data_IF_156996779119
#
_entry.id   IF_156996779119
#
_cell.length_a   1.000
_cell.length_b   1.000
_cell.length_c   1.000
_cell.angle_alpha   90.00
_cell.angle_beta   90.00
_cell.angle_gamma   90.00
#
_symmetry.space_group_name_H-M   'P 1'
#
loop_
_entity.id
_entity.type
_entity.pdbx_description
1 polymer ?
#
# COMPACT_ATOMS: atom_id res chain seq x y z
N UNK A 1 -66.79 33.38 12.59
CA UNK A 1 -66.46 34.67 12.66
C UNK A 1 -64.67 34.43 12.57
N UNK A 2 -63.97 33.30 11.73
CA UNK A 2 -62.71 32.91 12.19
C UNK A 2 -61.75 33.07 11.02
N UNK A 3 -62.50 33.06 9.91
CA UNK A 3 -61.60 33.51 8.55
C UNK A 3 -60.96 34.70 8.30
N UNK A 4 -61.43 35.91 8.35
CA UNK A 4 -61.64 37.21 8.14
C UNK A 4 -60.12 38.28 9.15
N UNK A 5 -59.81 37.59 9.98
CA UNK A 5 -58.68 37.84 11.11
C UNK A 5 -57.68 37.47 10.41
N UNK A 6 -56.93 35.97 10.00
CA UNK A 6 -56.39 35.94 9.19
C UNK A 6 -55.26 36.81 7.93
N UNK A 7 -56.76 36.85 6.80
CA UNK A 7 -56.52 37.74 5.54
C UNK A 7 -55.91 39.02 6.10
N UNK A 8 -56.32 39.76 7.07
CA UNK A 8 -55.94 41.06 7.56
C UNK A 8 -54.55 41.28 8.28
N UNK A 9 -54.04 40.53 8.92
CA UNK A 9 -52.78 40.09 9.21
C UNK A 9 -51.50 39.75 8.22
N UNK A 10 -51.73 39.34 7.39
CA UNK A 10 -51.11 38.76 5.91
C UNK A 10 -50.79 39.68 5.48
N UNK A 11 -52.02 40.95 4.97
CA UNK A 11 -51.62 42.36 4.09
C UNK A 11 -50.98 43.26 5.06
N UNK A 12 -51.04 43.21 6.53
CA UNK A 12 -50.42 44.33 7.13
C UNK A 12 -48.72 43.81 7.10
N UNK A 13 -48.76 42.48 7.40
CA UNK A 13 -46.83 42.43 7.74
C UNK A 13 -46.48 42.30 6.08
N UNK A 14 -46.73 41.83 4.70
CA UNK A 14 -46.41 41.94 4.05
C UNK A 14 -46.43 43.71 3.40
N UNK A 15 -46.90 44.45 4.02
CA UNK A 15 -46.63 46.14 3.60
C UNK A 15 -45.77 46.71 4.61
N UNK A 16 -45.61 46.05 5.08
CA UNK A 16 -44.12 46.43 6.63
C UNK A 16 -42.81 45.87 5.98
N UNK A 17 -43.07 44.90 5.56
CA UNK A 17 -41.55 44.15 5.06
C UNK A 17 -41.05 44.86 3.66
N UNK A 18 -42.17 45.38 2.53
CA UNK A 18 -42.06 46.40 1.37
C UNK A 18 -41.21 47.38 1.80
N UNK A 19 -42.19 48.07 2.85
CA UNK A 19 -41.29 49.78 3.36
C UNK A 19 -40.18 49.64 4.39
N UNK A 20 -39.96 48.70 4.84
CA UNK A 20 -38.17 47.92 4.99
C UNK A 20 -37.38 48.41 4.03
N UNK A 21 -37.70 47.17 2.97
CA UNK A 21 -37.01 46.99 2.31
C UNK A 21 -36.51 48.24 0.95
N UNK A 22 -37.55 48.98 0.92
CA UNK A 22 -37.71 50.35 0.60
C UNK A 22 -36.58 51.35 0.98
N UNK A 23 -36.83 51.68 2.35
CA UNK A 23 -35.73 52.34 3.32
C UNK A 23 -34.20 52.13 3.14
N UNK A 24 -33.94 50.88 3.14
CA UNK A 24 -32.65 50.35 2.58
C UNK A 24 -31.66 51.08 1.41
N UNK A 25 -32.56 51.36 0.58
CA UNK A 25 -31.97 51.56 -1.10
C UNK A 25 -31.81 52.85 -1.07
N UNK A 26 -32.35 53.85 0.02
CA UNK A 26 -32.15 55.61 -0.49
C UNK A 26 -31.80 56.54 0.63
N UNK A 27 -29.66 56.18 0.23
CA UNK A 27 -29.38 57.21 1.13
C UNK A 27 -27.81 57.82 0.73
N UNK A 28 -27.83 59.14 0.21
CA UNK A 28 -27.11 59.54 -0.76
C UNK A 28 -25.09 59.55 -0.04
N UNK A 29 -24.66 59.61 -1.04
CA UNK A 29 -23.69 60.15 -0.99
C UNK A 29 -23.22 61.32 -0.88
N UNK A 30 -22.23 62.06 0.30
CA UNK A 30 -21.46 63.25 -0.12
C UNK A 30 -20.08 63.16 0.76
N UNK A 31 -19.25 64.21 0.73
CA UNK A 31 -17.76 63.61 0.09
C UNK A 31 -16.84 63.83 1.56
N UNK A 32 -15.46 63.49 0.95
CA UNK A 32 -14.21 63.43 1.86
C UNK A 32 -13.92 64.34 2.98
N UNK A 33 -13.08 63.78 4.48
CA UNK A 33 -12.37 65.06 5.09
C UNK A 33 -12.08 63.34 5.43
N UNK A 34 -10.01 63.83 5.64
CA UNK A 34 -9.41 62.69 5.87
C UNK A 34 -8.97 63.11 7.17
N UNK A 35 -8.84 61.75 8.59
CA UNK A 35 -8.58 61.64 9.77
C UNK A 35 -7.61 60.38 10.05
N UNK A 36 -6.68 60.95 9.95
CA UNK A 36 -5.15 59.66 10.56
C UNK A 36 -5.67 58.92 11.54
N UNK A 37 -5.77 57.17 11.92
CA UNK A 37 -6.22 56.98 13.14
C UNK A 37 -5.10 55.53 12.90
N UNK A 38 -4.86 54.77 14.25
CA UNK A 38 -3.29 54.14 14.14
C UNK A 38 -3.12 52.49 13.96
N UNK A 39 -1.63 52.50 14.23
CA UNK A 39 -1.43 51.06 13.82
C UNK A 39 -2.51 50.12 13.90
N UNK A 40 -3.26 49.58 13.48
CA UNK A 40 -4.28 48.03 13.19
C UNK A 40 -3.57 46.90 13.81
N UNK A 41 -3.96 46.89 14.90
CA UNK A 41 -3.98 45.01 15.45
C UNK A 41 -4.51 44.35 14.34
N UNK A 42 -4.05 43.52 13.64
CA UNK A 42 -4.11 42.39 12.84
C UNK A 42 -5.35 41.59 13.76
N UNK A 43 -6.32 41.26 13.14
CA UNK A 43 -7.42 40.84 13.35
C UNK A 43 -7.33 39.38 12.37
N UNK A 44 -7.12 38.41 12.83
CA UNK A 44 -7.32 37.52 11.87
C UNK A 44 -8.62 36.95 11.46
N UNK A 45 -8.60 37.25 10.21
CA UNK A 45 -9.78 36.83 9.17
C UNK A 45 -10.20 35.15 9.73
N UNK A 46 -11.19 35.20 9.88
CA UNK A 46 -11.53 33.38 9.85
C UNK A 46 -11.02 32.91 8.01
N UNK A 47 -10.08 31.83 8.06
CA UNK A 47 -9.92 31.59 6.66
C UNK A 47 -11.21 31.61 5.74
N UNK A 48 -11.44 32.65 4.36
CA UNK A 48 -12.57 32.34 3.79
C UNK A 48 -12.56 30.61 3.22
N UNK A 49 -13.67 30.25 3.99
CA UNK A 49 -14.08 28.88 3.01
C UNK A 49 -14.06 28.71 1.53
N UNK A 50 -13.55 28.69 0.84
CA UNK A 50 -13.42 28.32 -0.40
C UNK A 50 -14.61 27.47 -0.78
N UNK A 51 -16.07 28.19 -0.98
CA UNK A 51 -16.58 27.00 -1.69
C UNK A 51 -16.07 26.20 -2.69
N UNK A 52 -15.87 24.85 -2.38
CA UNK A 52 -15.44 23.85 -3.12
C UNK A 52 -16.97 24.04 -4.25
N UNK A 53 -16.37 24.54 -5.65
CA UNK A 53 -17.57 24.41 -6.83
C UNK A 53 -17.44 22.77 -6.64
N UNK A 54 -18.51 21.87 -6.41
CA UNK A 54 -18.74 20.74 -6.75
C UNK A 54 -18.77 20.49 -8.36
N UNK A 55 -17.48 19.82 -8.68
CA UNK A 55 -17.17 19.31 -10.03
C UNK A 55 -18.45 18.23 -10.71
N UNK A 56 -18.62 18.11 -12.07
CA UNK A 56 -19.71 17.03 -12.26
C UNK A 56 -19.46 15.80 -11.73
N UNK A 57 -18.22 15.33 -10.76
CA UNK A 57 -17.32 14.15 -10.20
C UNK A 57 -18.71 14.20 -8.87
N UNK A 58 -19.02 15.49 -8.01
CA UNK A 58 -19.74 15.42 -6.95
C UNK A 58 -21.04 15.37 -7.29
N UNK A 59 -21.12 15.72 -8.20
CA UNK A 59 -23.01 15.60 -8.71
C UNK A 59 -23.40 14.44 -8.95
N UNK A 60 -22.29 13.31 -9.07
CA UNK A 60 -22.66 12.14 -9.60
C UNK A 60 -22.42 10.97 -8.52
N UNK A 61 -21.78 11.57 -7.48
CA UNK A 61 -21.65 10.67 -6.34
C UNK A 61 -22.72 10.75 -5.43
N UNK A 62 -23.23 12.31 -5.31
CA UNK A 62 -24.81 12.57 -5.05
C UNK A 62 -25.72 11.82 -5.30
N UNK A 63 -25.54 11.75 -7.11
CA UNK A 63 -26.48 11.09 -7.66
C UNK A 63 -26.56 9.39 -7.20
N UNK A 64 -25.45 9.16 -7.05
CA UNK A 64 -25.33 7.75 -6.93
C UNK A 64 -25.84 7.35 -5.34
N UNK A 65 -25.04 8.05 -4.40
CA UNK A 65 -25.28 7.84 -2.87
C UNK A 65 -27.27 8.02 -2.80
N UNK A 66 -28.22 9.27 -3.82
CA UNK A 66 -29.27 8.80 -3.48
C UNK A 66 -30.14 8.07 -4.26
N UNK A 67 -29.40 7.68 -4.87
CA UNK A 67 -30.08 6.00 -6.24
C UNK A 67 -29.99 5.33 -5.07
N UNK A 68 -28.74 5.12 -4.41
CA UNK A 68 -28.56 3.78 -2.93
C UNK A 68 -29.69 3.84 -1.96
N UNK A 69 -29.64 4.97 -1.35
CA UNK A 69 -30.56 5.83 -0.14
C UNK A 69 -32.41 5.11 -0.64
N UNK A 70 -32.66 5.78 -2.07
CA UNK A 70 -34.27 5.66 -2.44
C UNK A 70 -34.37 4.14 -2.64
N UNK A 71 -33.22 2.89 -2.57
CA UNK A 71 -33.26 1.70 -3.06
C UNK A 71 -33.41 0.92 -1.46
N UNK A 72 -32.45 0.89 -0.30
CA UNK A 72 -32.49 1.35 0.75
C UNK A 72 -34.21 1.73 1.71
N UNK A 73 -34.18 2.77 1.11
CA UNK A 73 -35.97 2.51 1.61
C UNK A 73 -37.15 2.26 0.82
N UNK A 74 -36.94 1.89 -0.04
CA UNK A 74 -38.01 0.67 -0.58
C UNK A 74 -37.74 -0.59 -0.40
N UNK A 75 -36.32 -0.89 0.26
CA UNK A 75 -36.35 -2.48 0.63
C UNK A 75 -36.56 -2.64 2.25
N UNK A 76 -36.81 -1.31 3.14
CA UNK A 76 -37.23 -0.95 3.91
C UNK A 76 -38.70 -1.15 4.26
N UNK A 77 -39.14 -0.26 3.54
CA UNK A 77 -40.76 -0.24 3.14
C UNK A 77 -41.42 -1.59 3.15
N UNK A 78 -40.78 -2.38 2.23
CA UNK A 78 -41.12 -3.91 1.77
C UNK A 78 -40.84 -4.70 3.50
N UNK A 79 -40.27 -4.24 4.16
CA UNK A 79 -40.22 -4.69 5.84
C UNK A 79 -41.43 -4.40 6.92
N UNK A 80 -42.28 -3.05 6.44
CA UNK A 80 -42.45 -2.67 7.56
C UNK A 80 -44.47 -3.47 6.92
N UNK A 81 -44.63 -4.34 7.71
CA UNK A 81 -46.41 -4.72 8.30
C UNK A 81 -45.99 -6.56 7.67
N UNK A 82 -46.64 -7.26 8.47
CA UNK A 82 -46.75 -9.01 8.55
C UNK A 82 -45.68 -9.49 9.10
N UNK A 83 -45.77 -10.86 9.66
CA UNK A 83 -45.19 -11.26 10.14
C UNK A 83 -43.56 -12.10 9.44
N UNK A 84 -42.35 -12.75 9.91
CA UNK A 84 -41.07 -13.14 9.20
C UNK A 84 -41.48 -13.82 7.95
N UNK A 85 -41.24 -13.60 6.50
CA UNK A 85 -41.38 -14.61 5.85
C UNK A 85 -39.78 -14.48 5.00
N UNK A 86 -39.53 -15.86 4.06
CA UNK A 86 -38.01 -15.88 3.66
C UNK A 86 -38.09 -15.06 2.85
N UNK A 87 -39.60 -14.23 1.63
CA UNK A 87 -39.01 -12.88 1.04
C UNK A 87 -38.42 -11.73 2.06
N UNK A 88 -38.77 -11.59 2.96
CA UNK A 88 -37.79 -10.50 4.20
C UNK A 88 -36.81 -10.81 4.43
N UNK A 89 -35.98 -12.19 4.86
CA UNK A 89 -34.99 -12.04 4.91
C UNK A 89 -34.06 -11.86 3.63
N UNK A 90 -34.90 -12.35 2.42
CA UNK A 90 -33.99 -11.82 1.62
C UNK A 90 -34.07 -10.34 1.46
N UNK A 91 -34.96 -9.59 1.61
CA UNK A 91 -35.07 -8.06 1.36
C UNK A 91 -34.11 -7.49 2.68
N UNK A 92 -34.02 -8.36 4.11
CA UNK A 92 -33.20 -7.92 5.18
C UNK A 92 -31.49 -7.88 4.14
N UNK A 93 -31.32 -8.89 3.71
CA UNK A 93 -29.83 -9.65 2.98
C UNK A 93 -29.40 -8.74 2.47
N UNK A 94 -30.46 -8.29 1.44
CA UNK A 94 -30.21 -6.88 0.23
C UNK A 94 -30.26 -6.02 0.85
N UNK A 95 -30.56 -5.17 1.98
CA UNK A 95 -30.92 -3.85 2.76
C UNK A 95 -29.61 -4.14 3.39
N UNK A 96 -29.06 -5.07 3.77
CA UNK A 96 -27.83 -4.90 4.75
C UNK A 96 -26.23 -4.69 3.62
N UNK A 97 -26.76 -5.48 2.57
CA UNK A 97 -25.49 -5.13 1.40
C UNK A 97 -25.76 -3.68 0.59
N UNK A 98 -26.60 -3.18 0.41
CA UNK A 98 -26.93 -1.74 0.01
C UNK A 98 -26.24 -0.82 0.82
N UNK A 99 -26.91 -1.10 2.96
CA UNK A 99 -25.99 -0.22 3.49
C UNK A 99 -24.37 -0.14 3.48
N UNK A 100 -24.02 -1.49 3.30
CA UNK A 100 -22.65 -1.57 3.18
C UNK A 100 -21.65 -0.80 2.00
N UNK A 101 -22.23 -0.85 0.83
CA UNK A 101 -22.28 -0.23 -0.26
C UNK A 101 -22.10 1.19 -0.35
N UNK A 102 -23.77 1.77 0.58
CA UNK A 102 -23.26 3.31 0.73
C UNK A 102 -22.25 3.89 1.65
N UNK A 103 -21.81 3.29 2.36
CA UNK A 103 -21.05 3.29 3.77
C UNK A 103 -19.63 3.01 2.54
N UNK A 104 -19.21 1.81 1.76
CA UNK A 104 -17.91 2.17 0.94
C UNK A 104 -18.19 3.38 0.15
N UNK A 105 -19.24 4.21 -0.40
CA UNK A 105 -19.56 5.33 -1.18
C UNK A 105 -18.84 6.76 -0.20
N UNK A 106 -19.13 6.45 0.94
CA UNK A 106 -19.41 7.82 1.72
C UNK A 106 -17.44 7.44 2.56
N UNK A 107 -16.79 6.29 2.72
CA UNK A 107 -15.83 5.95 3.00
C UNK A 107 -14.66 6.45 1.93
N UNK A 108 -14.65 6.07 0.45
CA UNK A 108 -13.70 6.72 -0.61
C UNK A 108 -14.29 8.18 -0.58
N UNK A 109 -15.40 8.68 -0.53
CA UNK A 109 -15.56 10.58 -0.80
C UNK A 109 -15.11 11.18 0.53
N UNK A 110 -14.54 10.45 1.41
CA UNK A 110 -14.18 11.25 2.93
C UNK A 110 -12.54 11.04 2.45
N UNK A 111 -12.28 9.80 1.85
CA UNK A 111 -10.57 9.40 1.47
C UNK A 111 -10.36 10.14 0.24
N UNK A 112 -10.88 10.52 -0.30
CA UNK A 112 -11.00 11.49 -1.09
C UNK A 112 -10.79 13.42 -0.99
N UNK A 113 -11.61 13.55 0.20
CA UNK A 113 -11.68 14.69 0.51
C UNK A 113 -10.46 14.83 1.51
N UNK A 114 -10.16 13.64 2.60
CA UNK A 114 -9.03 14.32 3.73
C UNK A 114 -7.69 14.23 3.04
N UNK A 115 -7.37 14.35 1.54
CA UNK A 115 -6.01 13.78 1.01
C UNK A 115 -5.55 14.95 0.54
N UNK A 116 -4.87 16.10 1.10
CA UNK A 116 -4.47 17.08 -0.32
C UNK A 116 -3.17 16.46 -0.74
N UNK A 117 -3.20 16.90 -2.09
CA UNK A 117 -2.37 16.38 -3.02
C UNK A 117 -0.98 16.95 -2.18
N UNK A 118 -0.01 16.50 -2.00
CA UNK A 118 1.10 17.64 -1.62
C UNK A 118 1.73 17.26 0.07
N UNK A 119 2.15 16.09 0.57
CA UNK A 119 3.06 16.15 1.23
C UNK A 119 3.27 14.16 2.07
N UNK A 120 3.14 13.41 0.84
CA UNK A 120 3.30 11.96 0.75
C UNK A 120 4.36 11.84 1.67
N UNK A 121 4.59 10.81 2.58
CA UNK A 121 5.64 10.33 2.68
C UNK A 121 6.60 9.48 2.30
N UNK A 122 7.53 10.08 1.70
CA UNK A 122 8.07 9.37 0.30
C UNK A 122 8.84 8.15 1.03
N UNK A 123 8.42 7.02 0.07
CA UNK A 123 8.32 5.42 0.08
C UNK A 123 9.95 4.92 -0.90
N UNK A 124 10.56 4.00 -0.07
CA UNK A 124 11.20 3.05 -1.36
C UNK A 124 10.20 1.98 -2.18
N UNK A 125 10.32 2.47 -3.36
CA UNK A 125 9.44 1.75 -4.60
C UNK A 125 10.14 -0.04 -4.23
N UNK A 126 11.42 -0.03 -4.47
CA UNK A 126 12.05 -1.51 -4.36
C UNK A 126 11.76 -2.18 -3.16
N UNK A 127 12.04 -1.87 -1.81
CA UNK A 127 11.63 -2.28 -0.74
C UNK A 127 10.19 -3.03 -0.98
N UNK A 128 9.27 -2.01 -0.98
CA UNK A 128 7.63 -2.42 -1.16
C UNK A 128 7.11 -3.31 -2.09
N UNK A 129 8.16 -3.12 -3.47
CA UNK A 129 7.78 -4.17 -4.37
C UNK A 129 8.05 -5.80 -4.28
N UNK A 130 9.27 -5.46 -3.39
CA UNK A 130 10.01 -6.70 -2.67
C UNK A 130 9.44 -7.81 -1.81
N UNK A 131 9.10 -6.71 -1.09
CA UNK A 131 7.90 -7.31 0.21
C UNK A 131 6.76 -7.78 -0.22
N UNK A 132 6.14 -7.28 -1.35
CA UNK A 132 5.05 -7.60 -1.93
C UNK A 132 4.67 -9.01 -2.47
N UNK A 133 6.18 -9.42 -3.43
CA UNK A 133 6.18 -10.39 -3.88
C UNK A 133 6.53 -11.36 -3.34
N UNK A 134 7.21 -11.15 -1.91
CA UNK A 134 7.49 -12.29 -0.88
C UNK A 134 5.99 -13.14 -0.80
N UNK A 135 5.17 -12.31 0.02
CA UNK A 135 3.90 -12.59 0.41
C UNK A 135 3.41 -13.13 -0.65
N UNK A 136 3.59 -13.32 -2.12
CA UNK A 136 2.72 -13.51 -2.95
C UNK A 136 3.41 -14.83 -3.65
N UNK A 137 4.85 -15.24 -3.04
CA UNK A 137 5.86 -16.49 -3.95
C UNK A 137 4.94 -17.99 -3.54
N UNK A 138 4.06 -18.00 -2.20
CA UNK A 138 3.49 -19.00 -2.38
C UNK A 138 2.49 -19.32 -4.17
N UNK A 139 1.36 -18.56 -3.52
CA UNK A 139 0.63 -18.04 -4.73
C UNK A 139 0.94 -18.60 -6.08
N UNK A 140 2.33 -17.70 -6.26
CA UNK A 140 3.01 -17.55 -7.65
C UNK A 140 3.52 -19.13 -8.21
N UNK A 141 4.14 -19.84 -7.16
CA UNK A 141 4.10 -20.83 -7.25
C UNK A 141 3.04 -21.96 -7.13
N UNK A 142 2.10 -22.43 -6.58
CA UNK A 142 0.58 -22.92 -6.53
C UNK A 142 0.72 -23.11 -8.40
N UNK A 143 -0.25 -21.55 -8.50
CA UNK A 143 -0.07 -21.53 -10.40
C UNK A 143 1.18 -21.61 -11.11
N UNK A 144 2.72 -21.89 -11.13
CA UNK A 144 3.35 -22.27 -11.71
C UNK A 144 3.50 -21.30 -12.40
N UNK A 145 3.53 -20.20 -12.22
CA UNK A 145 3.58 -18.63 -12.90
C UNK A 145 5.43 -18.40 -12.95
N UNK A 146 6.13 -18.61 -13.85
CA UNK A 146 7.20 -17.52 -14.30
C UNK A 146 7.22 -16.03 -13.79
N UNK A 147 7.67 -15.77 -12.98
CA UNK A 147 8.10 -14.39 -12.63
C UNK A 147 9.70 -13.69 -13.12
N UNK A 148 9.27 -12.77 -13.95
CA UNK A 148 10.43 -12.17 -13.98
C UNK A 148 10.45 -10.57 -13.97
N UNK A 149 11.48 -10.16 -13.34
CA UNK A 149 11.63 -9.14 -12.44
C UNK A 149 13.10 -7.66 -13.55
N UNK A 150 12.91 -6.80 -13.75
CA UNK A 150 13.79 -6.07 -13.87
C UNK A 150 13.51 -4.67 -13.44
N UNK A 151 13.99 -4.46 -12.05
CA UNK A 151 13.79 -3.85 -10.59
C UNK A 151 15.37 -3.24 -11.18
N UNK A 152 15.49 -1.90 -10.97
CA UNK A 152 16.91 -1.53 -10.80
C UNK A 152 17.31 -1.12 -9.13
N UNK A 153 18.65 -1.53 -8.78
CA UNK A 153 19.17 -1.18 -7.63
C UNK A 153 19.12 0.09 -6.68
N UNK A 154 19.27 0.99 -7.47
CA UNK A 154 19.18 2.30 -7.52
C UNK A 154 18.18 2.80 -8.18
N UNK A 155 17.04 3.09 -7.32
CA UNK A 155 15.75 3.87 -7.72
C UNK A 155 15.10 5.48 -6.55
N UNK A 156 14.92 6.29 -7.17
CA UNK A 156 14.61 7.28 -6.66
C UNK A 156 13.35 6.98 -5.50
N UNK A 157 12.98 7.53 -4.27
CA UNK A 157 12.44 7.59 -3.39
C UNK A 157 10.93 8.24 -4.35
N UNK A 158 9.96 7.65 -4.33
CA UNK A 158 8.38 7.79 -4.43
C UNK A 158 7.72 8.88 -3.79
N UNK A 159 7.14 9.58 -4.46
CA UNK A 159 5.98 10.57 -3.39
C UNK A 159 4.59 9.47 -3.15
N UNK A 160 4.81 8.51 -2.22
CA UNK A 160 3.72 7.83 -2.38
C UNK A 160 3.98 7.44 -0.66
N UNK A 161 3.16 7.03 0.04
CA UNK A 161 3.44 6.90 1.47
C UNK A 161 3.39 5.00 1.39
N UNK A 162 4.07 4.40 2.19
CA UNK A 162 4.98 2.96 2.12
C UNK A 162 3.42 1.83 2.36
N UNK A 163 2.57 2.65 3.29
CA UNK A 163 0.93 1.39 2.91
C UNK A 163 0.15 1.89 1.93
N UNK A 164 0.07 2.89 1.37
CA UNK A 164 -0.28 3.20 0.37
C UNK A 164 0.16 2.31 -0.58
N UNK A 165 1.29 2.31 -1.21
CA UNK A 165 2.25 1.86 -2.31
C UNK A 165 2.53 0.39 -2.31
N UNK A 166 2.11 -0.29 -1.00
CA UNK A 166 2.13 -1.72 -0.67
C UNK A 166 0.74 -2.31 -1.18
N UNK A 167 -0.41 -1.31 -0.70
CA UNK A 167 -1.84 -1.61 -1.05
C UNK A 167 -2.13 -1.33 -2.74
N UNK A 168 -1.59 -0.50 -3.28
CA UNK A 168 -1.51 -0.43 -4.89
C UNK A 168 -0.76 -1.50 -5.18
N UNK A 169 0.38 -1.48 -5.50
CA UNK A 169 0.84 -2.85 -5.47
C UNK A 169 0.26 -4.56 -5.58
N UNK A 170 -0.19 -4.61 -3.98
CA UNK A 170 -0.99 -5.67 -3.63
C UNK A 170 -2.30 -5.76 -4.89
N UNK A 171 -3.37 -4.89 -5.35
CA UNK A 171 -3.96 -5.23 -6.24
C UNK A 171 -4.43 -5.20 -7.32
N UNK A 172 -2.70 -4.63 -7.88
CA UNK A 172 -2.25 -4.79 -8.97
C UNK A 172 -1.87 -6.71 -9.19
N UNK A 173 -1.24 -7.15 -8.31
CA UNK A 173 -0.91 -7.95 -8.00
C UNK A 173 -1.73 -9.22 -8.40
N UNK A 174 -3.13 -9.15 -7.60
CA UNK A 174 -4.08 -9.45 -7.18
C UNK A 174 -4.96 -9.69 -8.28
N UNK A 175 -5.12 -8.58 -9.45
CA UNK A 175 -5.62 -8.46 -10.51
C UNK A 175 -4.90 -9.25 -11.78
N UNK A 176 -3.57 -9.57 -11.54
CA UNK A 176 -2.59 -10.07 -12.54
C UNK A 176 -3.12 -12.03 -11.87
N UNK A 177 -2.95 -11.55 -10.92
CA UNK A 177 -2.94 -13.64 -10.69
C UNK A 177 -4.37 -14.03 -10.95
N UNK A 178 -5.15 -13.30 -10.76
CA UNK A 178 -7.04 -13.69 -10.99
C UNK A 178 -6.98 -13.66 -12.64
N UNK A 179 -6.53 -13.08 -13.43
CA UNK A 179 -6.01 -13.33 -15.06
C UNK A 179 -5.09 -14.58 -14.93
N UNK A 180 -4.33 -14.50 -14.80
CA UNK A 180 -3.13 -15.70 -15.02
C UNK A 180 -4.10 -17.30 -14.40
N UNK A 181 -4.81 -17.10 -13.52
CA UNK A 181 -5.25 -18.43 -12.91
C UNK A 181 -6.30 -18.89 -14.03
N UNK A 182 -7.23 -18.15 -14.83
CA UNK A 182 -7.48 -18.53 -15.53
C UNK A 182 -6.95 -19.03 -17.23
N UNK A 183 -5.56 -18.41 -16.98
CA UNK A 183 -4.99 -18.46 -18.40
C UNK A 183 -4.50 -20.10 -18.00
N UNK A 184 -4.49 -20.68 -19.54
CA UNK A 184 -3.31 -22.05 -19.97
C UNK A 184 -2.07 -21.59 -19.90
N UNK A 185 -0.87 -22.66 -19.37
CA UNK A 185 0.23 -22.40 -18.77
C UNK A 185 0.73 -22.62 -20.64
N UNK A 186 1.82 -21.67 -20.45
CA UNK A 186 2.92 -21.05 -19.74
C UNK A 186 2.26 -20.00 -19.02
N UNK A 187 2.68 -19.64 -17.54
CA UNK A 187 2.23 -18.72 -17.43
C UNK A 187 3.46 -17.40 -16.88
N UNK A 188 3.11 -16.27 -17.01
CA UNK A 188 4.28 -15.39 -17.10
C UNK A 188 3.77 -14.21 -16.45
N UNK A 189 4.61 -13.43 -15.23
CA UNK A 189 4.35 -12.67 -14.78
C UNK A 189 5.72 -11.71 -15.16
N UNK A 190 5.64 -10.23 -15.63
CA UNK A 190 6.94 -9.51 -15.75
C UNK A 190 6.38 -8.38 -15.26
N UNK A 191 7.63 -7.53 -14.27
CA UNK A 191 7.82 -6.29 -13.60
C UNK A 191 9.11 -6.03 -13.40
N UNK A 192 8.60 -4.67 -14.50
CA UNK A 192 9.57 -3.49 -14.65
C UNK A 192 9.70 -2.20 -14.09
N UNK A 193 10.58 -1.79 -13.42
CA UNK A 193 10.90 -0.33 -13.22
C UNK A 193 11.81 0.13 -13.96
N UNK A 194 10.99 1.58 -14.30
CA UNK A 194 12.19 2.47 -15.22
C UNK A 194 11.41 3.65 -14.74
N UNK A 195 12.52 4.41 -14.89
CA UNK A 195 12.49 5.84 -14.32
C UNK A 195 12.54 6.80 -15.92
N UNK A 196 11.88 7.57 -15.29
CA UNK A 196 11.38 8.36 -16.86
C UNK A 196 10.86 9.95 -16.32
N UNK A 197 11.79 11.33 -16.30
CA UNK A 197 11.85 11.96 -16.14
C UNK A 197 11.51 12.61 -14.99
N UNK A 198 10.81 13.78 -13.98
CA UNK A 198 10.53 13.24 -12.88
C UNK A 198 9.49 12.26 -12.11
N UNK A 199 9.60 10.86 -12.96
CA UNK A 199 8.75 10.14 -12.67
C UNK A 199 9.17 8.63 -12.41
N UNK A 200 8.73 7.65 -11.92
CA UNK A 200 8.91 5.98 -11.69
C UNK A 200 7.85 5.83 -12.16
N UNK A 201 8.03 4.64 -12.78
CA UNK A 201 6.93 3.99 -13.78
C UNK A 201 6.97 2.51 -12.96
N UNK A 202 6.23 1.90 -13.09
CA UNK A 202 5.70 0.08 -12.80
C UNK A 202 5.23 -0.48 -13.73
N UNK A 203 5.80 -1.33 -14.62
CA UNK A 203 4.78 -2.08 -15.28
C UNK A 203 4.85 -3.34 -14.82
N UNK A 204 3.56 -3.84 -15.01
CA UNK A 204 3.27 -5.49 -14.63
C UNK A 204 2.35 -6.20 -15.73
N UNK A 205 3.31 -6.65 -16.80
CA UNK A 205 2.82 -7.69 -17.37
C UNK A 205 2.11 -9.21 -17.64
N UNK A 206 1.32 -9.38 -17.39
CA UNK A 206 0.60 -10.79 -17.24
C UNK A 206 0.49 -11.46 -18.99
N UNK A 207 1.19 -12.86 -18.86
CA UNK A 207 0.19 -13.47 -19.67
C UNK A 207 -0.68 -14.18 -19.75
N UNK A 208 -2.01 -13.44 -19.10
CA UNK A 208 -3.44 -13.71 -19.16
C UNK A 208 -3.95 -13.55 -20.47
N UNK A 209 -5.38 -13.96 -20.55
CA UNK A 209 -6.24 -14.17 -21.55
C UNK A 209 -6.12 -12.18 -22.14
N UNK A 210 -6.00 -12.18 -23.01
CA UNK A 210 -5.91 -10.68 -23.74
C UNK A 210 -7.10 -10.12 -23.51
N UNK A 211 -7.51 -8.91 -23.20
CA UNK A 211 -8.45 -7.92 -22.63
C UNK A 211 -9.30 -7.37 -23.86
N UNK A 212 -10.54 -8.06 -23.99
CA UNK A 212 -11.42 -7.14 -25.10
C UNK A 212 -11.16 -5.98 -24.66
N UNK A 213 -11.82 -5.06 -25.98
CA UNK A 213 -11.80 -3.78 -26.00
C UNK A 213 -12.94 -3.29 -24.52
N UNK A 214 -14.01 -4.02 -24.92
CA UNK A 214 -15.16 -3.75 -24.08
C UNK A 214 -14.54 -4.26 -22.52
N UNK A 215 -14.00 -5.10 -21.89
CA UNK A 215 -13.45 -5.45 -20.88
C UNK A 215 -12.21 -4.40 -20.49
N UNK A 216 -11.60 -3.87 -21.56
CA UNK A 216 -10.44 -2.72 -21.00
C UNK A 216 -11.42 -0.94 -21.03
N UNK A 217 -12.16 -0.91 -21.50
CA UNK A 217 -13.53 -0.20 -21.21
C UNK A 217 -13.97 -0.19 -20.20
N UNK A 218 -15.07 -0.90 -19.60
CA UNK A 218 -15.25 -1.38 -18.36
C UNK A 218 -13.88 -1.05 -17.17
N UNK A 219 -12.73 -1.38 -17.48
CA UNK A 219 -11.69 -1.53 -16.06
C UNK A 219 -10.94 -0.02 -15.94
N UNK A 220 -11.07 1.21 -17.41
CA UNK A 220 -10.87 2.24 -16.96
C UNK A 220 -12.23 3.01 -16.99
N UNK A 221 -13.31 2.87 -17.27
CA UNK A 221 -14.81 3.61 -16.51
C UNK A 221 -14.73 3.43 -15.18
N UNK A 222 -14.69 4.45 -14.30
CA UNK A 222 -15.12 4.56 -12.95
C UNK A 222 -16.38 3.59 -12.64
N UNK A 223 -16.54 3.14 -11.36
CA UNK A 223 -17.41 2.59 -10.91
C UNK A 223 -18.91 1.86 -11.70
N UNK A 224 -18.13 1.38 -13.15
CA UNK A 224 -19.15 0.36 -13.76
C UNK A 224 -18.72 -1.32 -13.19
N UNK A 225 -19.13 -1.65 -12.03
CA UNK A 225 -19.09 -3.30 -11.97
C UNK A 225 -20.15 -4.00 -11.98
N UNK A 226 -20.16 -4.87 -12.68
CA UNK A 226 -20.75 -5.91 -13.17
C UNK A 226 -20.96 -7.29 -12.04
N UNK A 227 -22.19 -7.89 -11.80
CA UNK A 227 -21.19 -9.19 -10.96
C UNK A 227 -21.01 -10.52 -11.86
N UNK A 228 -21.16 -10.47 -13.39
CA UNK A 228 -21.09 -11.58 -14.34
C UNK A 228 -20.40 -11.58 -15.06
N UNK A 229 -18.89 -10.77 -14.75
CA UNK A 229 -17.74 -10.78 -15.37
C UNK A 229 -16.39 -10.52 -15.18
N UNK A 230 -15.68 -11.84 -15.41
CA UNK A 230 -14.62 -12.01 -14.79
C UNK A 230 -13.30 -11.17 -14.03
N UNK A 231 -13.56 -10.90 -12.91
CA UNK A 231 -13.34 -10.28 -11.73
C UNK A 231 -11.86 -9.90 -11.58
N UNK A 232 -11.73 -8.65 -11.30
CA UNK A 232 -10.58 -7.93 -11.10
C UNK A 232 -11.08 -6.40 -11.51
N UNK A 233 -12.24 -5.65 -11.90
CA UNK A 233 -12.36 -4.56 -12.11
C UNK A 233 -12.41 -3.75 -10.34
N UNK A 234 -12.53 -4.14 -9.67
CA UNK A 234 -12.69 -3.44 -7.97
C UNK A 234 -10.78 -3.11 -7.95
N UNK A 235 -10.11 -4.24 -8.14
CA UNK A 235 -8.71 -4.42 -7.89
C UNK A 235 -8.22 -3.02 -8.80
N UNK A 236 -8.53 -2.94 -10.13
CA UNK A 236 -8.19 -2.31 -10.93
C UNK A 236 -8.27 -1.11 -10.67
N UNK A 237 -9.86 -0.80 -10.44
CA UNK A 237 -10.07 0.58 -10.10
C UNK A 237 -9.61 0.93 -8.51
N UNK A 238 -9.15 0.15 -7.30
CA UNK A 238 -8.53 0.42 -6.29
C UNK A 238 -7.78 1.05 -6.21
N UNK A 239 -6.34 -0.17 -7.19
CA UNK A 239 -4.96 0.38 -7.46
C UNK A 239 -4.98 2.16 -8.00
N UNK A 240 -6.17 2.21 -9.17
CA UNK A 240 -6.05 3.69 -9.82
C UNK A 240 -6.58 4.58 -8.74
N UNK A 241 -7.81 4.71 -8.12
CA UNK A 241 -7.85 5.65 -7.04
C UNK A 241 -6.33 5.80 -5.75
N UNK A 242 -6.18 4.60 -5.64
CA UNK A 242 -4.30 5.30 -5.15
C UNK A 242 -3.56 5.54 -5.73
N UNK A 243 -3.25 5.02 -6.96
CA UNK A 243 -2.12 5.87 -7.80
C UNK A 243 -2.62 6.84 -8.11
N UNK A 244 -3.65 7.59 -8.34
CA UNK A 244 -4.44 8.93 -8.52
C UNK A 244 -4.28 9.89 -6.90
N UNK A 245 -5.04 9.45 -5.87
CA UNK A 245 -4.21 9.71 -4.69
C UNK A 245 -3.14 10.45 -4.35
N UNK A 246 -1.87 9.47 -5.02
CA UNK A 246 -0.39 9.63 -4.73
C UNK A 246 0.44 11.03 -5.91
N UNK A 247 -0.71 11.28 -6.59
CA UNK A 247 -0.70 12.23 -7.89
C UNK A 247 0.16 11.60 -9.25
N UNK A 248 0.09 10.17 -8.72
CA UNK A 248 0.44 9.14 -9.99
C UNK A 248 -0.47 9.20 -11.31
N UNK A 249 -0.52 8.46 -12.17
CA UNK A 249 -1.54 7.77 -13.29
C UNK A 249 -1.32 6.41 -13.03
N UNK A 250 -2.92 5.44 -13.39
CA UNK A 250 -2.70 3.92 -13.48
C UNK A 250 -3.11 3.55 -15.57
N UNK A 251 -2.34 3.14 -16.13
CA UNK A 251 -2.89 3.03 -17.50
C UNK A 251 -2.99 1.53 -17.60
N UNK A 252 -3.42 0.82 -18.71
CA UNK A 252 -3.58 -0.26 -19.24
C UNK A 252 -2.75 0.03 -20.54
N UNK A 253 -1.99 -1.02 -21.05
CA UNK A 253 -1.40 -0.88 -22.18
C UNK A 253 -1.72 -2.30 -22.71
N UNK A 254 -2.59 -2.55 -23.91
CA UNK A 254 -2.57 -4.26 -24.62
C UNK A 254 -0.92 -4.10 -25.29
N UNK A 255 -0.73 -5.68 -25.70
CA UNK A 255 0.55 -6.03 -26.40
C UNK A 255 0.03 -6.74 -27.56
N UNK A 256 0.39 -6.58 -28.25
CA UNK A 256 0.38 -7.19 -29.32
C UNK A 256 0.41 -8.31 -29.38
N UNK A 257 1.58 -9.25 -28.86
CA UNK A 257 1.75 -10.42 -28.50
C UNK A 257 1.00 -11.23 -26.78
N UNK A 258 -0.32 -10.99 -26.61
CA UNK A 258 -0.93 -11.24 -25.64
C UNK A 258 -0.51 -10.45 -24.44
N UNK A 259 -2.01 -11.33 -23.51
CA UNK A 259 -1.51 -10.61 -21.96
C UNK A 259 -2.26 -9.13 -22.06
N UNK A 260 -1.64 -8.80 -20.54
CA UNK A 260 -2.35 -7.20 -20.14
C UNK A 260 -1.14 -6.44 -19.73
N UNK A 261 -0.79 -5.76 -19.89
CA UNK A 261 0.17 -4.36 -18.94
C UNK A 261 -0.43 -3.15 -18.67
N UNK A 262 -0.34 -3.09 -16.85
CA UNK A 262 -0.50 -2.51 -15.92
C UNK A 262 0.55 -1.60 -15.84
N UNK A 263 0.61 -0.06 -16.58
CA UNK A 263 1.63 0.99 -16.24
C UNK A 263 1.15 1.61 -14.82
N UNK A 264 1.88 1.58 -14.03
CA UNK A 264 1.62 2.83 -12.72
C UNK A 264 3.03 4.13 -12.98
N UNK A 265 2.81 5.31 -12.83
CA UNK A 265 3.65 6.23 -12.98
C UNK A 265 3.16 6.89 -12.43
N UNK A 266 4.26 6.91 -10.72
CA UNK A 266 4.11 7.77 -9.73
C UNK A 266 5.42 8.95 -9.71
N UNK A 267 4.71 10.33 -9.08
CA UNK A 267 5.64 11.30 -9.32
C UNK A 267 7.18 10.96 -8.23
N UNK A 268 8.28 11.20 -8.30
CA UNK A 268 9.24 11.28 -7.11
C UNK A 268 8.85 12.46 -6.05
N UNK A 269 9.99 11.89 -5.07
CA UNK A 269 9.62 12.72 -4.24
C UNK A 269 10.77 14.04 -4.15
N UNK A 270 10.58 14.79 -4.18
CA UNK A 270 11.07 16.38 -3.98
C UNK A 270 11.62 16.73 -2.60
N UNK A 271 10.74 16.15 -1.67
CA UNK A 271 11.23 15.74 -0.28
C UNK A 271 13.23 15.21 -0.61
N UNK A 272 13.60 15.66 -0.20
CA UNK A 272 15.00 14.89 -0.37
C UNK A 272 15.06 13.73 0.39
N UNK A 273 15.50 12.73 -0.56
CA UNK A 273 16.01 11.39 0.26
C UNK A 273 15.77 11.85 2.09
N UNK A 274 15.54 11.17 3.04
CA UNK A 274 15.73 11.27 4.29
C UNK A 274 16.52 10.72 4.13
N UNK A 275 18.30 11.51 4.11
CA UNK A 275 19.21 10.82 3.49
C UNK A 275 19.28 9.04 3.62
N UNK A 276 19.00 8.49 2.68
CA UNK A 276 19.77 7.96 2.00
C UNK A 276 20.83 7.68 2.97
N UNK A 277 21.71 7.60 3.93
CA UNK A 277 22.88 7.30 4.55
C UNK A 277 22.80 6.13 3.40
N UNK A 278 23.35 6.70 2.82
CA UNK A 278 25.20 6.20 1.77
C UNK A 278 25.95 6.12 2.74
N UNK A 279 26.04 5.52 3.69
CA UNK A 279 26.38 4.62 4.14
C UNK A 279 26.99 3.55 3.07
N UNK A 280 27.29 3.99 1.90
CA UNK A 280 28.03 3.06 1.24
C UNK A 280 28.48 1.90 2.07
N UNK A 281 27.99 0.94 1.75
CA UNK A 281 27.72 -0.57 2.80
C UNK A 281 28.90 -0.63 2.95
N UNK A 282 29.35 -0.21 4.15
CA UNK A 282 30.63 -0.33 4.87
C UNK A 282 31.71 -1.78 3.52
N UNK A 283 32.40 -2.12 3.00
CA UNK A 283 33.42 -2.83 2.50
C UNK A 283 33.77 -3.40 3.57
N UNK A 284 32.93 -4.28 4.23
CA UNK A 284 33.19 -5.48 5.03
C UNK A 284 34.57 -5.75 4.82
N UNK A 285 35.83 -5.74 5.74
CA UNK A 285 36.86 -6.63 5.96
C UNK A 285 36.21 -8.11 5.48
N UNK A 286 37.11 -8.49 5.28
CA UNK A 286 37.23 -10.27 4.94
C UNK A 286 36.90 -10.89 6.14
N UNK A 287 35.42 -11.41 6.10
CA UNK A 287 35.15 -11.79 7.49
C UNK A 287 35.24 -13.28 7.01
N UNK A 288 35.29 -14.51 7.90
CA UNK A 288 35.02 -15.52 8.08
C UNK A 288 32.97 -15.90 8.88
N UNK A 289 32.34 -16.52 7.55
CA UNK A 289 31.19 -16.52 7.85
C UNK A 289 30.85 -17.91 8.18
N UNK A 290 29.84 -18.68 9.08
CA UNK A 290 29.28 -19.88 8.87
C UNK A 290 27.76 -19.64 8.64
N UNK A 291 27.50 -20.26 7.42
CA UNK A 291 26.07 -20.16 7.11
C UNK A 291 25.69 -21.86 7.10
N UNK A 292 24.79 -21.47 7.83
CA UNK A 292 23.30 -23.27 7.95
C UNK A 292 22.30 -22.59 7.55
N UNK A 293 22.31 -23.54 6.46
CA UNK A 293 20.63 -24.04 5.83
C UNK A 293 20.72 -25.11 5.39
N UNK A 294 19.47 -25.81 5.51
CA UNK A 294 18.83 -27.15 5.24
C UNK A 294 19.08 -27.10 3.66
N UNK A 295 18.27 -26.10 3.09
CA UNK A 295 18.13 -26.11 2.09
C UNK A 295 19.80 -26.04 1.26
N UNK A 296 20.10 -26.76 0.28
CA UNK A 296 21.10 -26.90 -0.61
C UNK A 296 21.49 -25.83 -2.22
N UNK A 297 20.69 -25.35 -2.34
CA UNK A 297 20.18 -24.84 -3.44
C UNK A 297 20.59 -22.96 -2.61
N UNK A 298 19.85 -23.02 -1.41
CA UNK A 298 20.06 -21.68 -0.69
C UNK A 298 21.40 -21.14 -0.29
N UNK A 299 21.78 -22.50 0.28
CA UNK A 299 23.11 -22.80 0.91
C UNK A 299 24.30 -22.71 0.11
N UNK A 300 23.86 -23.17 -1.36
CA UNK A 300 25.52 -23.37 -2.26
C UNK A 300 24.71 -21.72 -2.84
N UNK A 301 24.04 -21.15 -2.74
CA UNK A 301 23.86 -19.73 -3.75
C UNK A 301 24.48 -18.52 -2.78
N UNK A 302 24.34 -18.81 -1.63
CA UNK A 302 24.87 -18.16 0.11
C UNK A 302 25.78 -18.31 0.10
N UNK A 303 26.32 -18.81 -0.14
CA UNK A 303 27.55 -19.33 -0.28
C UNK A 303 28.99 -18.49 -1.25
N UNK A 304 28.26 -18.76 -2.55
CA UNK A 304 28.71 -18.23 -3.81
C UNK A 304 28.81 -16.98 -4.07
N UNK A 305 27.87 -16.27 -3.51
CA UNK A 305 27.54 -14.71 -3.15
C UNK A 305 28.48 -14.08 -2.08
N UNK A 306 28.63 -14.56 -0.97
CA UNK A 306 29.46 -14.60 -0.18
C UNK A 306 30.89 -14.53 0.02
N UNK A 307 31.20 -15.34 -0.94
CA UNK A 307 32.59 -15.52 -1.29
C UNK A 307 33.41 -14.70 -2.27
N UNK A 308 32.34 -14.17 -3.34
CA UNK A 308 31.90 -13.55 -4.34
C UNK A 308 32.36 -12.16 -3.97
N UNK A 309 32.08 -11.50 -3.00
CA UNK A 309 32.01 -9.97 -1.85
C UNK A 309 33.50 -10.27 -1.09
N UNK A 310 34.46 -11.35 -1.68
CA UNK A 310 35.61 -11.89 -0.58
C UNK A 310 35.97 -12.16 0.32
N UNK A 311 34.84 -12.65 1.45
CA UNK A 311 34.57 -13.35 2.29
C UNK A 311 34.75 -14.77 2.23
N UNK A 312 35.59 -15.38 3.29
CA UNK A 312 35.95 -16.89 3.48
C UNK A 312 33.90 -17.63 4.36
N UNK A 313 33.82 -18.85 3.48
CA UNK A 313 32.52 -18.99 3.49
C UNK A 313 32.58 -20.74 4.31
N UNK A 314 31.78 -20.77 5.10
CA UNK A 314 32.04 -22.03 5.54
C UNK A 314 30.41 -22.41 5.38
N UNK A 315 30.00 -23.89 4.88
CA UNK A 315 28.67 -23.88 4.83
C UNK A 315 28.23 -25.27 5.20
N UNK A 316 27.23 -25.47 6.20
CA UNK A 316 26.42 -26.18 6.89
C UNK A 316 25.17 -26.43 7.20
N UNK A 317 24.66 -27.86 6.53
CA UNK A 317 23.37 -27.77 6.53
C UNK A 317 22.36 -28.07 7.27
N UNK A 318 22.24 -28.10 8.61
CA UNK A 318 22.04 -27.89 9.98
C UNK A 318 22.64 -27.56 11.68
N UNK A 319 21.91 -27.40 12.48
CA UNK A 319 22.83 -26.92 13.35
C UNK A 319 23.49 -27.77 14.48
N UNK A 320 23.65 -28.57 14.29
CA UNK A 320 24.99 -29.67 14.77
C UNK A 320 25.87 -29.90 14.37
N UNK A 321 26.21 -29.72 13.27
CA UNK A 321 27.49 -29.13 12.06
C UNK A 321 27.85 -27.97 12.48
N UNK A 322 26.99 -27.30 12.32
CA UNK A 322 27.55 -25.88 13.28
C UNK A 322 28.06 -25.81 14.22
N UNK A 323 27.19 -26.76 15.37
CA UNK A 323 27.92 -26.82 16.58
C UNK A 323 29.62 -27.60 16.94
N UNK A 324 30.15 -28.23 15.43
CA UNK A 324 31.03 -29.27 15.32
C UNK A 324 31.87 -28.57 14.22
N UNK A 325 31.58 -27.26 13.60
CA UNK A 325 32.15 -26.26 13.33
C UNK A 325 33.06 -24.92 13.84
N UNK A 326 31.74 -24.75 14.78
CA UNK A 326 32.11 -24.00 15.64
C UNK A 326 33.20 -24.18 16.74
N UNK A 327 33.55 -25.54 16.73
CA UNK A 327 34.85 -25.79 17.80
C UNK A 327 34.83 -25.76 19.17
N UNK A 328 35.67 -26.20 19.94
CA UNK A 328 36.45 -25.64 21.17
C UNK A 328 36.73 -24.06 21.06
N UNK A 329 37.35 -23.48 20.46
CA UNK A 329 37.78 -22.36 19.64
C UNK A 329 36.86 -21.34 19.27
N UNK A 330 36.72 -20.29 20.54
CA UNK A 330 35.41 -19.27 20.18
C UNK A 330 35.86 -18.20 18.64
N UNK A 331 37.10 -18.07 18.67
CA UNK A 331 37.26 -16.81 17.53
C UNK A 331 37.53 -17.12 16.08
N UNK A 332 37.20 -17.98 15.43
CA UNK A 332 37.17 -18.55 13.99
C UNK A 332 36.30 -18.06 13.26
N UNK A 333 34.75 -17.69 13.67
CA UNK A 333 33.80 -16.90 12.51
C UNK A 333 33.68 -15.67 13.45
N UNK A 334 33.84 -14.60 12.13
CA UNK A 334 33.30 -13.12 12.77
C UNK A 334 31.72 -12.97 12.08
N UNK A 335 30.99 -13.78 11.79
CA UNK A 335 29.56 -14.00 11.74
C UNK A 335 28.69 -15.48 11.21
N UNK A 336 27.84 -15.62 11.83
CA UNK A 336 27.07 -16.39 12.10
C UNK A 336 25.66 -16.57 11.16
N UNK A 337 25.30 -16.85 10.06
CA UNK A 337 24.08 -16.60 8.79
C UNK A 337 23.21 -17.74 9.55
N UNK A 338 22.07 -18.29 9.93
CA UNK A 338 21.52 -19.39 10.30
C UNK A 338 19.96 -18.82 9.86
N UNK A 339 19.38 -20.12 8.97
CA UNK A 339 17.92 -20.15 9.11
C UNK A 339 17.74 -20.30 10.35
N UNK A 340 16.33 -19.90 10.92
CA UNK A 340 15.77 -20.07 11.80
C UNK A 340 15.27 -21.07 11.81
N UNK A 341 14.42 -21.32 10.78
CA UNK A 341 13.84 -22.88 10.87
C UNK A 341 14.37 -23.85 10.15
N UNK A 342 15.19 -25.02 10.55
CA UNK A 342 16.07 -26.27 9.93
C UNK A 342 15.28 -27.71 10.68
N UNK A 343 15.39 -28.75 9.85
CA UNK A 343 15.26 -30.07 10.84
C UNK A 343 16.44 -30.22 11.60
N UNK A 344 16.22 -31.11 12.49
CA UNK A 344 17.35 -31.43 13.38
C UNK A 344 17.56 -30.70 14.63
N UNK A 345 18.53 -29.34 14.21
CA UNK A 345 18.85 -28.08 14.95
C UNK A 345 18.56 -27.54 14.56
N UNK A 346 17.34 -26.47 14.69
CA UNK A 346 16.76 -24.90 14.12
C UNK A 346 17.90 -23.61 14.70
N UNK A 347 18.31 -22.60 14.21
CA UNK A 347 18.75 -21.93 13.87
C UNK A 347 18.39 -20.84 15.59
N UNK A 348 16.89 -21.10 15.86
CA UNK A 348 16.56 -20.71 17.31
C UNK A 348 17.16 -21.66 18.25
N UNK A 349 17.46 -22.63 18.51
CA UNK A 349 17.90 -23.85 19.79
C UNK A 349 19.43 -23.54 19.23
N UNK A 350 19.66 -23.57 18.25
CA UNK A 350 21.47 -23.10 17.84
C UNK A 350 21.57 -21.76 18.77
N UNK A 351 21.12 -20.86 18.42
CA UNK A 351 21.82 -19.46 19.36
C UNK A 351 21.08 -19.62 20.79
N UNK A 352 20.07 -19.71 21.26
CA UNK A 352 19.85 -20.07 22.45
C UNK A 352 21.29 -20.59 23.16
N UNK A 353 21.36 -21.99 22.72
CA UNK A 353 22.66 -22.92 23.52
C UNK A 353 23.40 -22.21 23.12
N UNK A 354 24.10 -21.34 22.23
CA UNK A 354 25.04 -20.85 21.95
C UNK A 354 25.02 -19.56 23.02
N UNK A 355 23.94 -18.69 23.07
CA UNK A 355 24.24 -17.57 23.81
C UNK A 355 24.40 -18.04 25.16
N UNK A 356 23.96 -19.32 26.12
CA UNK A 356 24.70 -19.86 27.55
C UNK A 356 26.01 -19.60 27.60
N UNK A 357 26.12 -20.77 27.02
CA UNK A 357 27.56 -21.31 26.90
C UNK A 357 29.30 -20.40 25.63
N UNK A 358 28.83 -19.14 24.85
CA UNK A 358 29.42 -18.38 24.22
C UNK A 358 28.27 -16.80 23.91
N UNK A 359 28.33 -16.39 24.81
CA UNK A 359 27.64 -14.88 24.32
C UNK A 359 28.17 -13.97 23.80
N UNK A 360 29.73 -13.93 23.41
CA UNK A 360 30.15 -12.93 22.00
C UNK A 360 30.35 -13.68 20.63
N UNK A 361 29.29 -14.96 21.16
CA UNK A 361 29.98 -15.42 19.76
C UNK A 361 28.12 -15.42 19.33
N UNK A 362 26.91 -15.31 20.31
CA UNK A 362 25.98 -14.93 20.09
C UNK A 362 25.53 -13.61 19.37
N UNK A 363 26.36 -12.52 19.82
CA UNK A 363 26.48 -11.56 18.93
C UNK A 363 26.65 -11.38 17.74
N UNK A 364 26.87 -12.19 17.13
CA UNK A 364 28.11 -12.59 15.77
C UNK A 364 26.33 -12.98 14.91
N UNK A 365 25.59 -13.10 15.14
CA UNK A 365 24.08 -14.22 14.52
C UNK A 365 23.48 -12.97 13.94
N UNK A 366 23.39 -13.53 12.25
CA UNK A 366 22.22 -12.97 11.43
C UNK A 366 21.48 -13.74 11.21
N UNK A 367 20.19 -13.68 11.29
CA UNK A 367 18.82 -15.08 11.02
C UNK A 367 18.11 -14.57 9.86
N UNK A 368 17.61 -15.34 8.76
CA UNK A 368 17.26 -15.58 7.98
C UNK A 368 15.74 -16.20 8.27
N UNK A 369 14.70 -15.97 7.75
CA UNK A 369 13.57 -16.40 7.82
C UNK A 369 12.39 -16.06 7.01
N UNK A 370 11.52 -16.98 6.27
CA UNK A 370 10.54 -17.21 5.71
C UNK A 370 9.45 -16.45 6.66
N UNK A 371 8.98 -16.46 7.76
CA UNK A 371 8.24 -16.44 8.63
C UNK A 371 8.20 -15.83 9.42
N UNK A 372 8.21 -13.72 9.37
CA UNK A 372 7.73 -13.13 10.12
C UNK A 372 6.77 -12.89 11.28
N UNK A 373 5.58 -13.40 10.32
CA UNK A 373 4.13 -13.45 10.26
C UNK A 373 3.51 -14.14 11.80
N UNK A 374 4.36 -15.38 12.12
CA UNK A 374 4.12 -16.33 13.79
C UNK A 374 4.40 -15.35 14.63
N UNK A 375 3.62 -15.46 15.51
CA UNK A 375 4.16 -14.86 16.65
C UNK A 375 5.21 -15.12 17.59
N UNK A 376 5.40 -16.71 17.75
CA UNK A 376 6.83 -16.56 18.35
C UNK A 376 8.15 -16.39 17.42
N UNK A 377 8.05 -16.77 16.01
CA UNK A 377 9.38 -15.97 15.72
C UNK A 377 9.31 -14.55 15.52
N UNK A 378 8.25 -13.34 15.57
CA UNK A 378 8.26 -12.30 16.02
C UNK A 378 8.79 -12.24 17.35
N UNK A 379 8.27 -12.30 18.37
CA UNK A 379 8.96 -12.13 19.96
C UNK A 379 10.16 -12.70 19.61
N UNK A 380 10.70 -13.89 19.63
CA UNK A 380 11.63 -14.86 19.91
C UNK A 380 12.91 -13.40 19.10
N UNK A 381 12.65 -12.83 17.95
CA UNK A 381 13.80 -11.80 17.33
C UNK A 381 13.58 -10.48 18.02
N UNK A 382 12.34 -10.05 18.64
CA UNK A 382 12.53 -9.14 18.90
C UNK A 382 13.14 -8.83 20.18
N UNK A 383 13.24 -10.43 21.46
CA UNK A 383 13.60 -10.61 22.16
C UNK A 383 15.80 -11.15 21.75
N UNK A 384 15.45 -11.35 21.40
CA UNK A 384 17.29 -12.06 21.17
C UNK A 384 18.05 -10.62 20.64
N UNK A 385 17.62 -9.31 19.98
CA UNK A 385 17.78 -8.55 19.49
C UNK A 385 19.10 -8.37 18.53
N UNK A 386 19.19 -9.99 17.45
CA UNK A 386 19.79 -9.98 16.11
C UNK A 386 19.21 -8.85 15.45
N UNK A 387 19.85 -8.93 14.76
CA UNK A 387 19.78 -8.81 13.07
C UNK A 387 19.24 -9.84 12.34
N UNK A 388 18.00 -9.73 11.55
CA UNK A 388 17.41 -10.53 10.80
C UNK A 388 16.71 -9.96 9.32
N UNK A 389 16.75 -10.83 8.60
CA UNK A 389 16.46 -11.23 6.84
C UNK A 389 15.80 -12.17 6.70
N UNK A 390 14.44 -10.89 5.97
CA UNK A 390 13.06 -12.52 5.87
C UNK A 390 13.28 -12.50 4.30
N UNK A 391 13.12 -13.90 3.89
CA UNK A 391 13.35 -14.15 2.89
C UNK A 391 11.67 -14.10 1.91
N UNK A 392 11.56 -13.69 0.98
CA UNK A 392 12.63 -13.71 0.05
C UNK A 392 13.74 -12.39 0.02
N UNK A 393 14.84 -12.23 0.40
CA UNK A 393 15.89 -10.77 0.62
C UNK A 393 16.60 -10.63 -0.63
N UNK A 394 16.92 -9.27 -0.77
CA UNK A 394 17.90 -9.10 -1.70
C UNK A 394 19.55 -9.34 -1.12
N UNK A 395 20.65 -9.71 -1.52
CA UNK A 395 22.01 -10.03 -0.85
C UNK A 395 22.27 -8.61 -0.54
N UNK A 396 22.08 -7.14 -0.73
CA UNK A 396 22.69 -5.86 -0.02
C UNK A 396 22.19 -6.15 1.49
N UNK A 397 20.98 -6.65 1.41
CA UNK A 397 20.07 -6.39 3.18
C UNK A 397 21.24 -7.61 3.86
N UNK A 398 21.18 -8.91 3.39
CA UNK A 398 22.27 -9.71 3.70
C UNK A 398 23.96 -9.03 4.08
N UNK A 399 24.15 -8.53 3.65
CA UNK A 399 25.52 -7.35 3.74
C UNK A 399 25.17 -6.30 4.96
N UNK A 400 23.96 -5.72 4.60
CA UNK A 400 23.78 -4.74 5.63
C UNK A 400 23.55 -5.62 6.95
N UNK A 401 23.08 -7.06 7.22
CA UNK A 401 22.68 -7.63 8.36
C UNK A 401 24.18 -7.63 8.95
N UNK A 402 25.39 -8.20 7.93
CA UNK A 402 26.30 -8.77 8.42
C UNK A 402 27.15 -7.98 8.86
N UNK A 403 27.11 -6.25 8.11
CA UNK A 403 27.81 -5.51 8.58
C UNK A 403 27.46 -4.96 9.99
N UNK A 404 26.39 -5.11 10.30
CA UNK A 404 25.83 -4.55 12.06
C UNK A 404 26.46 -5.92 13.25
N UNK A 405 27.00 -6.93 12.75
CA UNK A 405 27.42 -8.31 13.57
C UNK A 405 28.84 -7.65 13.50
N UNK A 406 30.11 -7.15 12.08
CA UNK A 406 30.99 -7.41 12.18
C UNK A 406 32.34 -6.96 12.90
N UNK A 407 31.60 -5.86 13.73
CA UNK A 407 32.56 -5.26 14.49
C UNK A 407 32.10 -5.47 15.83
N UNK A 408 31.36 -6.62 15.92
CA UNK A 408 31.54 -6.98 17.83
C UNK A 408 32.86 -7.98 17.72
N UNK A 409 33.67 -7.17 18.79
CA UNK A 409 35.05 -7.93 18.82
C UNK A 409 34.74 -9.25 20.30
#
# INVERSE_FOLDING_TARGET
>A
MGLWVAFGFGALVGAFIGVLIARLRTAPAAPATAAVAPPGAQRFAPPEVQHVVLDEGSANVLNALNNRLAAIGALADLLHGSPLDPERARALMMLHGEVRRAAEITQHFLELAQHPIGAAEPSDCSIVLNGVLAEREGTLKELGVKLVRSIPHDLPMVACPMAQLTEMLMKLLDFALRRLRDSQPPRELRIAVSESGPSLTISLWDSGTPLSVEAEQRLVTPFRFTQSAGGGEIEFALARALAQSSGGTLRLRPRPGGGAEVVVTLPKSVLAPLARATATAPSLPKLRILVVDDDAVNRQAMRLLLEREGHEVVAVENGLEAIERLGPASDRFDAVVTDLQMPRLGGRALYEQLREQRPQLAERFVFVTGDRARDETRRFLDECGQPSVMKPYDFSDLIGALGKVAGKK
#
